data_IF_406001062471
#
_entry.id   IF_406001062471
#
_cell.length_a   1.000
_cell.length_b   1.000
_cell.length_c   1.000
_cell.angle_alpha   90.00
_cell.angle_beta   90.00
_cell.angle_gamma   90.00
#
_symmetry.space_group_name_H-M   'P 1'
#
loop_
_entity.id
_entity.type
_entity.pdbx_description
1 polymer ?
#
# COMPACT_ATOMS: atom_id res chain seq x y z
N UNK A 1 -16.94 -0.16 5.20
CA UNK A 1 -16.23 -0.84 4.16
C UNK A 1 -16.16 0.05 2.89
N UNK A 2 -15.65 1.05 3.04
CA UNK A 2 -15.95 1.78 1.66
C UNK A 2 -14.15 2.38 1.02
N UNK A 3 -14.15 1.28 -0.48
CA UNK A 3 -12.89 1.07 -0.79
C UNK A 3 -13.00 1.73 -2.00
N UNK A 4 -11.44 2.36 -2.49
CA UNK A 4 -11.54 2.99 -4.14
C UNK A 4 -10.02 2.04 -4.13
N UNK A 5 -10.58 1.49 -5.26
CA UNK A 5 -8.83 1.09 -6.42
C UNK A 5 -8.75 2.00 -6.93
N UNK A 6 -7.21 2.13 -7.19
CA UNK A 6 -6.75 2.97 -8.24
C UNK A 6 -5.83 1.66 -9.20
N UNK A 7 -6.10 1.80 -10.37
CA UNK A 7 -4.99 0.41 -10.86
C UNK A 7 -5.13 1.63 -12.36
N UNK A 8 -3.61 1.04 -12.66
CA UNK A 8 -3.18 2.19 -13.83
C UNK A 8 -3.75 1.21 -14.95
N UNK A 9 -3.50 -0.52 -14.90
CA UNK A 9 -4.01 -0.80 -16.22
C UNK A 9 -5.02 -1.84 -16.58
N UNK A 10 -5.98 -1.53 -17.38
CA UNK A 10 -7.28 -1.58 -17.55
C UNK A 10 -7.09 -3.33 -17.81
N UNK A 11 -6.07 -3.72 -18.35
CA UNK A 11 -5.98 -5.35 -18.51
C UNK A 11 -6.12 -6.31 -16.99
N UNK A 12 -5.62 -5.65 -15.86
CA UNK A 12 -5.99 -6.34 -14.66
C UNK A 12 -7.17 -6.27 -14.45
N UNK A 13 -7.73 -5.26 -14.71
CA UNK A 13 -9.34 -5.15 -14.01
C UNK A 13 -10.38 -5.78 -14.65
N UNK A 14 -9.79 -6.17 -16.01
CA UNK A 14 -10.94 -7.13 -17.10
C UNK A 14 -9.89 -8.54 -16.38
N UNK A 15 -9.18 -8.81 -16.20
CA UNK A 15 -8.52 -9.96 -15.95
C UNK A 15 -9.49 -10.06 -14.27
N UNK A 16 -9.35 -9.56 -13.37
CA UNK A 16 -9.96 -9.38 -12.30
C UNK A 16 -11.35 -9.87 -11.73
N UNK A 17 -11.97 -9.12 -13.07
CA UNK A 17 -13.77 -9.14 -13.09
C UNK A 17 -14.08 -10.48 -13.87
N UNK A 18 -12.88 -11.14 -14.66
CA UNK A 18 -13.42 -11.89 -15.46
C UNK A 18 -13.47 -13.45 -14.62
N UNK A 19 -11.99 -13.25 -14.34
CA UNK A 19 -11.13 -14.53 -13.50
C UNK A 19 -11.22 -14.61 -11.74
N UNK A 20 -11.10 -13.42 -10.99
CA UNK A 20 -10.81 -13.31 -9.74
C UNK A 20 -12.49 -12.53 -9.26
N UNK A 21 -13.56 -12.84 -10.13
CA UNK A 21 -14.76 -12.16 -9.53
C UNK A 21 -14.89 -10.89 -8.65
N UNK A 22 -14.10 -9.69 -9.60
CA UNK A 22 -14.50 -8.34 -8.73
C UNK A 22 -15.75 -7.86 -9.01
N UNK A 23 -16.09 -7.61 -8.16
CA UNK A 23 -17.58 -7.52 -8.24
C UNK A 23 -17.50 -5.36 -7.64
N UNK A 24 -17.99 -4.71 -8.43
CA UNK A 24 -17.93 -3.05 -7.57
C UNK A 24 -19.35 -2.87 -7.43
N UNK A 25 -19.42 -2.49 -5.95
CA UNK A 25 -20.92 -1.49 -5.64
C UNK A 25 -20.77 0.01 -5.13
N UNK A 26 -21.47 -0.13 -4.42
CA UNK A 26 -21.78 1.63 -3.80
C UNK A 26 -20.57 1.76 -2.41
N UNK A 27 -19.84 0.43 -2.01
CA UNK A 27 -19.16 0.68 -0.86
C UNK A 27 -17.18 0.52 -1.55
N UNK A 28 -17.38 -0.68 -3.09
CA UNK A 28 -16.14 -0.96 -3.89
C UNK A 28 -16.15 -0.02 -4.95
N UNK A 29 -15.33 1.16 -5.35
CA UNK A 29 -15.05 1.57 -6.26
C UNK A 29 -13.41 1.72 -7.21
N UNK A 30 -13.65 1.32 -8.64
CA UNK A 30 -12.73 1.83 -9.15
C UNK A 30 -12.85 2.88 -9.73
N UNK A 31 -10.91 3.43 -9.59
CA UNK A 31 -10.57 4.61 -10.38
C UNK A 31 -9.70 3.81 -11.07
N UNK A 32 -9.61 3.98 -12.79
CA UNK A 32 -8.31 4.01 -13.83
C UNK A 32 -7.67 4.78 -13.68
N UNK A 33 -6.35 5.05 -13.36
CA UNK A 33 -5.25 5.76 -13.31
C UNK A 33 -4.08 5.83 -12.88
N UNK A 34 -3.86 7.20 -13.00
CA UNK A 34 -2.25 7.11 -11.87
C UNK A 34 -2.75 7.26 -10.71
N UNK A 35 -1.96 6.47 -9.86
CA UNK A 35 -2.17 6.70 -7.58
C UNK A 35 -1.29 7.75 -7.61
N UNK A 36 -0.48 8.30 -8.22
CA UNK A 36 0.06 9.67 -7.46
C UNK A 36 -1.21 11.10 -8.47
N UNK A 37 -1.51 11.23 -9.44
CA UNK A 37 -2.21 12.09 -9.95
C UNK A 37 -3.80 11.74 -9.26
N UNK A 38 -3.99 10.69 -9.08
CA UNK A 38 -4.96 10.81 -7.79
C UNK A 38 -5.18 10.95 -6.55
N UNK A 39 -3.54 11.17 -5.63
CA UNK A 39 -3.75 11.58 -4.32
C UNK A 39 -3.85 12.76 -4.89
N UNK A 40 -2.79 13.75 -5.58
CA UNK A 40 -2.92 15.03 -5.64
C UNK A 40 -4.49 15.64 -5.90
N UNK A 41 -5.20 15.21 -6.53
CA UNK A 41 -6.96 15.65 -7.03
C UNK A 41 -7.26 15.48 -5.64
N UNK A 42 -7.24 14.00 -4.85
CA UNK A 42 -7.72 13.61 -3.81
C UNK A 42 -7.23 14.97 -2.33
N UNK A 43 -6.35 15.00 -2.65
CA UNK A 43 -5.16 16.42 -1.80
C UNK A 43 -6.27 17.77 -2.26
N UNK A 44 -6.36 17.79 -3.22
CA UNK A 44 -7.20 19.03 -3.87
C UNK A 44 -8.91 19.41 -3.64
N UNK A 45 -9.47 18.02 -3.49
CA UNK A 45 -10.77 17.95 -2.90
C UNK A 45 -10.62 17.63 -1.52
N UNK A 46 -9.94 17.68 -0.47
CA UNK A 46 -9.92 17.34 0.53
C UNK A 46 -10.42 15.92 1.62
N UNK A 47 -9.76 15.34 0.63
CA UNK A 47 -10.73 13.71 0.78
C UNK A 47 -9.72 12.94 1.99
N UNK A 48 -10.34 12.62 2.42
CA UNK A 48 -9.34 11.58 3.59
C UNK A 48 -9.70 10.39 3.57
N UNK A 49 -8.76 9.44 4.30
CA UNK A 49 -8.94 7.88 4.31
C UNK A 49 -8.10 7.37 5.65
N UNK A 50 -8.94 6.66 6.25
CA UNK A 50 -8.25 6.11 7.41
C UNK A 50 -7.64 4.97 7.10
N UNK A 51 -7.42 4.17 5.92
CA UNK A 51 -6.19 2.96 5.65
C UNK A 51 -5.75 3.78 3.79
N UNK A 52 -4.55 3.57 3.45
CA UNK A 52 -4.32 3.36 2.33
C UNK A 52 -3.22 2.18 2.04
N UNK A 53 -3.48 1.31 1.61
CA UNK A 53 -2.55 0.19 1.17
C UNK A 53 -1.68 0.57 -0.04
N UNK A 54 -1.05 0.56 -0.27
CA UNK A 54 0.20 0.67 -1.40
C UNK A 54 0.79 -0.65 -2.03
N UNK A 55 0.17 -1.65 -2.96
CA UNK A 55 0.47 -2.63 -3.35
C UNK A 55 1.02 -1.94 -5.27
N UNK A 56 1.62 -0.70 -5.30
CA UNK A 56 2.05 -1.05 -6.81
C UNK A 56 3.36 -0.86 -7.36
N UNK A 57 3.91 -1.67 -8.30
CA UNK A 57 5.05 -2.40 -8.70
C UNK A 57 4.98 -1.67 -9.95
N UNK A 58 6.45 -1.12 -10.35
CA UNK A 58 6.85 -1.22 -12.20
C UNK A 58 7.78 -2.35 -12.75
N UNK A 59 7.56 -2.97 -13.54
CA UNK A 59 8.73 -4.02 -13.72
C UNK A 59 9.94 -3.77 -14.27
N UNK A 60 10.33 -2.44 -14.36
CA UNK A 60 11.60 -1.60 -14.54
C UNK A 60 12.33 -1.05 -13.46
N UNK A 61 11.48 -1.47 -12.33
CA UNK A 61 12.12 -1.12 -10.63
C UNK A 61 12.40 -2.14 -10.20
N UNK A 62 13.91 -1.94 -9.66
CA UNK A 62 14.29 -3.04 -8.60
C UNK A 62 13.98 -3.12 -6.98
N UNK A 63 12.92 -1.78 -7.11
CA UNK A 63 12.21 -1.55 -5.74
C UNK A 63 10.81 -1.16 -6.18
N UNK A 64 9.68 -1.90 -5.60
CA UNK A 64 8.49 -1.33 -5.22
C UNK A 64 8.27 -1.01 -3.95
N UNK A 65 7.23 0.13 -3.62
CA UNK A 65 6.63 0.50 -5.00
C UNK A 65 7.69 1.92 -5.30
N UNK A 66 6.96 2.50 -6.30
CA UNK A 66 7.74 3.36 -7.18
C UNK A 66 8.16 4.22 -5.75
N UNK A 67 9.74 4.60 -5.75
CA UNK A 67 10.27 6.00 -5.56
C UNK A 67 10.11 7.13 -4.92
N UNK A 68 9.11 7.53 -6.09
CA UNK A 68 7.58 8.57 -6.35
C UNK A 68 6.87 8.42 -4.43
N UNK A 69 6.91 7.09 -4.76
CA UNK A 69 5.65 7.21 -3.41
C UNK A 69 6.84 6.99 -1.92
N UNK A 70 7.98 6.08 -2.09
CA UNK A 70 8.83 6.07 -0.78
C UNK A 70 9.88 6.81 -0.97
N UNK A 71 9.60 8.24 -0.56
CA UNK A 71 10.13 9.32 -0.06
C UNK A 71 9.66 10.20 0.81
N UNK A 72 10.33 10.99 1.29
CA UNK A 72 9.70 11.95 2.36
C UNK A 72 8.42 12.74 1.22
N UNK A 73 8.56 13.10 -0.22
CA UNK A 73 7.54 13.75 -0.66
C UNK A 73 6.66 12.89 -0.67
N UNK A 74 6.88 11.93 -0.74
CA UNK A 74 5.40 10.90 -1.18
C UNK A 74 5.19 10.42 0.10
N UNK A 75 5.69 10.45 1.49
CA UNK A 75 5.26 10.39 2.72
C UNK A 75 4.04 11.27 3.27
N UNK A 76 5.07 12.39 2.81
CA UNK A 76 3.52 13.19 3.21
C UNK A 76 2.18 13.60 2.10
N UNK A 77 2.98 13.41 1.14
CA UNK A 77 1.90 13.59 0.42
C UNK A 77 0.61 12.12 0.59
N UNK A 78 1.01 11.17 0.68
CA UNK A 78 -0.24 9.84 1.02
C UNK A 78 -0.42 10.55 2.91
N UNK A 79 -0.03 11.14 3.59
CA UNK A 79 -0.12 11.81 5.10
C UNK A 79 -0.57 12.61 4.80
N UNK A 80 -0.90 13.78 3.40
CA UNK A 80 -2.08 14.87 3.91
C UNK A 80 -3.51 14.10 3.76
N UNK A 81 -3.54 12.57 3.06
CA UNK A 81 -4.83 12.38 3.00
C UNK A 81 -5.08 11.37 3.41
N UNK A 82 -4.98 11.32 4.70
CA UNK A 82 -5.14 10.28 5.87
C UNK A 82 -5.65 11.03 6.63
N UNK A 83 -6.77 10.47 7.53
CA UNK A 83 -7.49 10.81 8.60
C UNK A 83 -5.55 10.61 9.69
N UNK A 84 -6.24 12.05 11.08
CA UNK A 84 -5.42 11.71 12.08
C UNK A 84 -4.82 10.44 12.82
N UNK A 85 -6.06 9.63 12.55
CA UNK A 85 -5.70 7.94 12.83
C UNK A 85 -5.42 7.15 12.07
N UNK A 86 -5.30 7.58 11.11
CA UNK A 86 -5.40 6.54 9.59
C UNK A 86 -3.96 5.90 9.44
N UNK A 87 -4.29 4.89 8.61
CA UNK A 87 -2.68 4.56 8.39
C UNK A 87 -2.30 4.48 7.23
N UNK A 88 -0.88 4.36 6.74
CA UNK A 88 -0.21 3.89 5.47
C UNK A 88 0.56 2.50 5.22
N UNK A 89 -0.20 1.85 4.80
CA UNK A 89 0.24 -0.03 4.32
C UNK A 89 1.11 -0.35 3.27
N UNK A 90 2.34 -0.02 3.37
CA UNK A 90 3.13 -0.69 2.03
C UNK A 90 3.68 -1.96 1.87
N UNK A 91 3.59 -2.28 0.56
CA UNK A 91 3.97 -3.91 0.45
C UNK A 91 5.36 -3.69 -0.15
N UNK A 92 6.76 -3.67 0.10
CA UNK A 92 7.76 -3.51 -0.35
C UNK A 92 8.41 -4.80 -0.49
N UNK A 93 9.00 -4.59 -1.93
CA UNK A 93 9.37 -5.58 -2.77
C UNK A 93 10.80 -4.88 -3.06
N UNK A 94 12.12 -6.05 -3.21
CA UNK A 94 13.30 -5.60 -3.43
C UNK A 94 13.93 -6.39 -4.30
N UNK A 95 14.51 -6.26 -5.52
CA UNK A 95 15.54 -7.52 -6.37
C UNK A 95 16.64 -6.64 -6.13
N UNK A 96 17.05 -6.79 -5.06
CA UNK A 96 18.44 -6.62 -4.25
C UNK A 96 19.05 -7.35 -3.43
N UNK A 97 19.85 -8.31 -3.47
CA UNK A 97 19.92 -8.67 -2.67
C UNK A 97 21.35 -8.04 -0.96
N UNK A 98 21.36 -6.76 -1.42
CA UNK A 98 22.13 -5.42 -0.75
C UNK A 98 20.44 -4.97 0.10
N UNK A 99 20.31 -5.51 1.16
CA UNK A 99 19.03 -6.13 2.18
C UNK A 99 19.40 -4.38 3.26
N UNK A 100 20.51 -4.58 3.58
CA UNK A 100 21.29 -3.03 4.25
C UNK A 100 20.27 -2.07 4.09
N UNK A 101 21.09 -2.12 2.22
CA UNK A 101 20.11 -0.83 1.70
C UNK A 101 18.90 -0.63 1.92
N UNK A 102 18.27 -1.36 1.39
CA UNK A 102 16.68 -1.43 1.84
C UNK A 102 16.28 -1.49 3.30
N UNK A 103 16.59 -1.60 3.92
CA UNK A 103 16.19 -1.45 5.55
C UNK A 103 16.24 -0.11 5.49
N UNK A 104 17.43 0.84 5.23
CA UNK A 104 17.74 1.93 5.29
C UNK A 104 16.98 3.19 4.78
N UNK A 105 16.14 2.53 3.54
CA UNK A 105 15.31 3.25 2.68
C UNK A 105 13.82 3.00 3.74
N UNK A 106 13.57 1.84 3.76
CA UNK A 106 12.42 1.52 4.70
C UNK A 106 12.46 2.11 6.24
N UNK A 107 12.27 3.28 6.16
CA UNK A 107 12.15 3.79 7.46
C UNK A 107 10.58 3.32 8.48
N UNK A 108 10.50 2.61 9.26
CA UNK A 108 9.00 2.65 10.00
C UNK A 108 9.29 3.92 11.06
N UNK A 109 8.05 4.93 10.11
CA UNK A 109 7.59 6.08 10.59
C UNK A 109 6.52 5.56 11.70
N UNK A 110 6.82 4.51 13.07
CA UNK A 110 5.42 4.04 13.70
C UNK A 110 5.51 5.52 14.91
N UNK A 111 4.59 5.76 15.58
CA UNK A 111 4.48 6.24 16.42
C UNK A 111 4.80 5.99 17.90
N UNK A 112 4.58 4.50 18.00
CA UNK A 112 4.92 3.41 18.03
C UNK A 112 6.52 3.06 18.84
N UNK A 113 6.97 2.46 19.92
CA UNK A 113 8.73 2.73 19.96
C UNK A 113 8.54 0.98 19.58
N UNK A 114 9.47 0.76 18.91
CA UNK A 114 10.04 -0.20 18.23
C UNK A 114 9.86 -1.49 19.39
N UNK A 115 8.69 -2.53 19.40
CA UNK A 115 8.99 -3.38 20.56
C UNK A 115 10.40 -4.68 20.79
N UNK A 116 10.87 -4.29 21.77
CA UNK A 116 11.84 -5.40 22.45
C UNK A 116 11.32 -6.68 21.89
N UNK A 117 12.70 -7.74 21.60
CA UNK A 117 12.66 -9.10 20.64
C UNK A 117 11.86 -9.15 19.82
N UNK A 118 12.02 -7.74 18.47
CA UNK A 118 11.07 -7.87 17.35
C UNK A 118 12.14 -8.82 16.89
N UNK A 119 13.21 -8.89 16.18
CA UNK A 119 14.03 -9.94 15.83
C UNK A 119 13.74 -11.94 15.67
N UNK A 120 13.86 -11.32 17.36
CA UNK A 120 12.81 -12.88 17.78
C UNK A 120 11.66 -13.55 17.18
N UNK A 121 10.83 -12.77 17.48
CA UNK A 121 9.20 -12.36 16.98
C UNK A 121 9.69 -12.58 15.18
N UNK A 122 10.34 -12.11 14.87
CA UNK A 122 10.17 -12.50 12.61
C UNK A 122 11.06 -13.74 12.46
N UNK A 123 12.17 -14.36 13.17
CA UNK A 123 12.57 -15.57 13.27
C UNK A 123 11.58 -16.43 13.42
N UNK A 124 10.41 -16.45 14.57
CA UNK A 124 9.56 -17.34 15.11
C UNK A 124 8.47 -16.90 13.51
N UNK A 125 8.16 -15.81 13.97
CA UNK A 125 6.91 -16.01 12.55
C UNK A 125 7.10 -16.72 11.29
N UNK A 126 8.58 -16.54 10.43
CA UNK A 126 8.95 -17.17 9.35
C UNK A 126 8.78 -18.54 9.71
N UNK A 127 8.80 -19.02 10.64
CA UNK A 127 8.59 -20.84 11.28
C UNK A 127 7.32 -20.91 10.96
N UNK A 128 6.09 -20.39 11.30
CA UNK A 128 4.24 -20.42 10.75
C UNK A 128 4.20 -20.58 9.24
N UNK A 129 3.04 -21.76 9.55
CA UNK A 129 2.26 -21.94 8.47
C UNK A 129 1.29 -21.14 8.61
N UNK A 130 0.93 -20.43 7.26
CA UNK A 130 -0.16 -19.24 7.42
C UNK A 130 -1.50 -19.67 7.22
N UNK A 131 -2.70 -19.75 8.54
CA UNK A 131 -4.34 -20.07 8.49
C UNK A 131 -4.39 -19.13 8.60
N UNK A 132 -5.71 -18.05 7.76
CA UNK A 132 -6.93 -17.64 7.98
C UNK A 132 -6.69 -15.90 9.03
N UNK A 133 -7.44 -15.17 7.66
CA UNK A 133 -7.89 -13.40 8.24
C UNK A 133 -8.57 -12.80 7.63
N UNK A 134 -10.17 -12.50 8.29
CA UNK A 134 -11.11 -12.05 7.67
C UNK A 134 -10.76 -10.16 7.82
N UNK A 135 -10.94 -9.32 6.79
CA UNK A 135 -10.53 -8.34 6.00
C UNK A 135 -11.57 -6.67 6.84
N UNK A 136 -10.74 -6.01 6.89
CA UNK A 136 -11.39 -4.35 7.31
C UNK A 136 -11.52 -3.86 6.42
N UNK A 137 -12.03 -2.37 6.26
CA UNK A 137 -11.94 -1.72 5.17
C UNK A 137 -10.58 -1.10 4.61
N UNK A 138 -10.34 -1.13 3.69
CA UNK A 138 -9.28 -0.86 2.57
C UNK A 138 -9.17 -0.13 1.29
N UNK A 139 -8.34 0.96 1.32
CA UNK A 139 -8.10 1.42 0.18
C UNK A 139 -6.82 0.49 -1.24
N UNK A 140 -6.60 -0.14 -1.66
CA UNK A 140 -5.92 -0.94 -2.44
C UNK A 140 -5.34 0.04 -3.74
N UNK A 141 -4.01 0.02 -3.69
CA UNK A 141 -3.46 0.83 -4.74
C UNK A 141 -2.45 0.15 -5.59
N UNK A 142 -3.14 -0.99 -6.75
CA UNK A 142 -2.29 -1.86 -7.60
C UNK A 142 -1.80 -1.09 -8.41
#
# INVERSE_FOLDING_TARGET
>A
MNITVVELDPEMVKISKKWFNLTLDKRHHLVMGDAIEYVKEAMQKGEKYDIILVDACSTRDALCPLEEVFNVEGAKMFSSILNDRGALIANVYAMTNDLTKLGNKVMTCTNHPRPQGLEEKYATFMKYSAAGAEAAPMVELL
#
